data_IF_817247955524
#
_entry.id   IF_817247955524
#
_cell.length_a   1.000
_cell.length_b   1.000
_cell.length_c   1.000
_cell.angle_alpha   90.00
_cell.angle_beta   90.00
_cell.angle_gamma   90.00
#
_symmetry.space_group_name_H-M   'P 1'
#
loop_
_entity.id
_entity.type
_entity.pdbx_description
1 polymer ?
#
# COMPACT_ATOMS: atom_id res chain seq x y z
N UNK A 1 18.61 -1.10 15.13
CA UNK A 1 17.64 -1.24 15.79
C UNK A 1 17.13 -2.89 15.71
N UNK A 2 16.76 -3.88 16.13
CA UNK A 2 16.08 -4.89 15.97
C UNK A 2 14.89 -4.88 14.90
N UNK A 3 14.88 -6.11 14.18
CA UNK A 3 13.98 -6.27 13.21
C UNK A 3 12.31 -6.30 14.07
N UNK A 4 11.60 -5.30 13.72
CA UNK A 4 10.06 -5.64 14.30
C UNK A 4 9.29 -6.26 13.09
N UNK A 5 8.23 -7.40 13.12
CA UNK A 5 7.67 -7.73 12.32
C UNK A 5 6.17 -7.91 12.76
N UNK A 6 4.85 -7.15 11.76
CA UNK A 6 3.54 -7.35 12.38
C UNK A 6 2.81 -7.56 11.29
N UNK A 7 1.77 -8.01 11.25
CA UNK A 7 1.01 -8.84 10.13
C UNK A 7 -0.45 -8.46 10.78
N UNK A 8 -1.14 -7.82 9.92
CA UNK A 8 -2.65 -6.92 9.84
C UNK A 8 -3.05 -7.56 8.74
N UNK A 9 -4.09 -8.45 8.90
CA UNK A 9 -5.50 -9.05 8.18
C UNK A 9 -6.49 -8.28 8.05
N UNK A 10 -7.18 -7.94 7.19
CA UNK A 10 -8.88 -7.41 6.83
C UNK A 10 -9.49 -8.64 6.18
N UNK A 11 -10.60 -8.53 6.37
CA UNK A 11 -11.47 -9.12 5.50
C UNK A 11 -12.67 -8.69 4.81
N UNK A 12 -12.89 -8.47 4.12
CA UNK A 12 -14.09 -7.75 3.22
C UNK A 12 -14.92 -8.19 2.56
N UNK A 13 -16.13 -7.75 1.84
CA UNK A 13 -16.79 -7.94 1.05
C UNK A 13 -16.68 -7.50 -0.40
N UNK A 14 -15.83 -8.38 -0.95
CA UNK A 14 -14.86 -7.56 -2.57
C UNK A 14 -14.72 -9.24 -3.17
N UNK A 15 -14.46 -9.23 -3.92
CA UNK A 15 -13.69 -9.86 -5.31
C UNK A 15 -12.16 -10.01 -5.09
N UNK A 16 -11.18 -10.50 -4.94
CA UNK A 16 -10.28 -9.97 -4.87
C UNK A 16 -9.22 -9.09 -5.88
N UNK A 17 -10.44 -9.16 -7.38
CA UNK A 17 -9.83 -8.74 -8.57
C UNK A 17 -9.92 -7.29 -8.42
N UNK A 18 -10.70 -7.28 -7.87
CA UNK A 18 -11.52 -5.92 -7.24
C UNK A 18 -10.46 -5.17 -6.14
N UNK A 19 -10.14 -6.31 -5.42
CA UNK A 19 -9.56 -5.42 -4.59
C UNK A 19 -8.10 -4.87 -4.68
N UNK A 20 -7.39 -5.72 -5.40
CA UNK A 20 -5.96 -5.79 -6.57
C UNK A 20 -5.96 -4.95 -7.24
N UNK A 21 -7.23 -4.45 -7.74
CA UNK A 21 -7.18 -3.53 -9.05
C UNK A 21 -7.14 -1.98 -8.05
N UNK A 22 -7.60 -2.00 -7.01
CA UNK A 22 -7.56 -0.68 -6.27
C UNK A 22 -6.33 -0.50 -5.85
N UNK A 23 -5.47 -1.95 -5.40
CA UNK A 23 -4.01 -1.55 -5.00
C UNK A 23 -3.25 -0.97 -5.99
N UNK A 24 -3.69 -1.63 -7.28
CA UNK A 24 -2.77 -1.63 -8.30
C UNK A 24 -2.90 0.05 -8.63
N UNK A 25 -4.51 0.54 -8.29
CA UNK A 25 -4.52 1.95 -8.76
C UNK A 25 -4.54 2.79 -7.58
N UNK A 26 -3.74 2.50 -6.67
CA UNK A 26 -3.83 3.35 -5.07
C UNK A 26 -3.30 4.64 -5.47
N UNK A 27 -2.71 5.38 -6.40
CA UNK A 27 -2.23 6.80 -6.74
C UNK A 27 -3.41 7.38 -6.81
N UNK A 28 -4.53 6.82 -7.50
CA UNK A 28 -5.97 7.33 -7.67
C UNK A 28 -6.78 7.25 -6.96
N UNK A 29 -6.85 5.62 -6.16
CA UNK A 29 -8.00 5.64 -5.34
C UNK A 29 -8.01 5.87 -4.21
N UNK A 30 -7.06 5.85 -3.56
CA UNK A 30 -7.11 5.71 -1.93
C UNK A 30 -6.80 7.28 -1.54
N UNK A 31 -7.04 8.64 -2.03
CA UNK A 31 -6.91 9.76 -1.63
C UNK A 31 -8.40 10.17 -1.97
N UNK A 32 -8.97 9.64 -2.72
CA UNK A 32 -10.73 10.06 -2.90
C UNK A 32 -11.24 8.74 -2.19
N UNK A 33 -11.06 7.98 -1.89
CA UNK A 33 -11.92 6.56 -1.29
C UNK A 33 -11.81 6.87 0.22
N UNK A 34 -10.45 7.15 0.98
CA UNK A 34 -9.87 7.68 1.79
C UNK A 34 -9.04 9.12 2.34
N UNK A 35 -9.75 9.87 2.07
CA UNK A 35 -9.23 11.33 2.31
C UNK A 35 -8.78 11.58 3.43
N UNK A 36 -9.08 11.01 4.73
CA UNK A 36 -8.91 11.18 6.32
C UNK A 36 -7.66 10.69 6.23
N UNK A 37 -7.32 9.56 5.47
CA UNK A 37 -5.97 8.87 5.82
C UNK A 37 -4.70 9.24 4.34
N UNK A 38 -5.06 9.63 3.65
CA UNK A 38 -4.30 10.01 2.38
C UNK A 38 -4.97 11.41 1.73
N UNK A 39 -3.64 12.25 1.48
CA UNK A 39 -4.31 13.72 1.14
C UNK A 39 -4.05 13.49 -0.07
N UNK A 40 -2.82 12.63 -0.77
CA UNK A 40 -2.45 12.89 -2.14
C UNK A 40 -1.23 11.21 -2.34
N UNK A 41 -1.17 11.10 -3.22
CA UNK A 41 -0.40 10.11 -3.36
C UNK A 41 0.27 10.26 -5.06
N UNK A 42 1.67 11.11 -4.97
CA UNK A 42 2.30 11.58 -6.15
C UNK A 42 3.15 10.73 -6.43
N UNK A 43 3.02 9.96 -7.89
CA UNK A 43 3.96 9.72 -8.97
C UNK A 43 5.50 9.84 -9.11
N UNK A 44 6.39 9.61 -8.55
CA UNK A 44 7.46 10.41 -8.73
C UNK A 44 8.69 9.63 -10.08
N UNK A 45 8.27 8.53 -9.91
CA UNK A 45 9.21 7.57 -10.97
C UNK A 45 7.96 6.61 -11.58
N UNK A 46 8.55 6.34 -13.11
CA UNK A 46 7.30 5.17 -13.25
C UNK A 46 5.79 5.62 -13.24
N UNK A 47 5.14 4.33 -13.01
CA UNK A 47 3.87 4.14 -13.22
C UNK A 47 3.15 4.87 -11.88
N UNK A 48 4.11 4.51 -10.85
CA UNK A 48 3.97 4.49 -9.58
C UNK A 48 3.20 3.21 -8.78
N UNK A 49 3.43 1.79 -9.59
CA UNK A 49 3.11 0.55 -9.26
C UNK A 49 4.18 -0.14 -9.86
N UNK A 50 4.34 -0.27 -11.36
CA UNK A 50 5.86 -1.30 -11.62
C UNK A 50 7.06 -1.51 -10.19
N UNK A 51 7.43 -2.29 -10.49
CA UNK A 51 8.94 -2.44 -9.64
C UNK A 51 9.76 -1.52 -10.14
N UNK A 52 10.31 -0.50 -9.28
CA UNK A 52 11.25 0.05 -8.95
C UNK A 52 10.69 1.38 -9.32
N UNK A 53 8.87 1.93 -9.36
CA UNK A 53 8.46 2.54 -8.95
C UNK A 53 8.86 3.66 -7.76
N UNK A 54 8.63 4.60 -7.70
CA UNK A 54 8.49 5.95 -6.65
C UNK A 54 7.37 6.63 -6.34
N UNK A 55 6.60 6.80 -5.17
CA UNK A 55 5.61 7.24 -4.97
C UNK A 55 6.02 8.43 -3.36
N UNK A 56 5.42 9.29 -3.51
CA UNK A 56 5.86 10.03 -2.65
C UNK A 56 4.06 10.56 -1.82
N UNK A 57 3.73 9.92 -0.90
CA UNK A 57 2.71 9.73 -0.20
C UNK A 57 2.48 11.11 0.88
N UNK A 58 1.37 12.00 0.34
CA UNK A 58 1.02 12.98 1.44
C UNK A 58 0.19 12.47 2.27
N UNK A 59 -0.17 11.78 3.68
CA UNK A 59 -0.71 11.79 4.63
C UNK A 59 -1.95 12.81 4.93
N UNK A 60 -3.12 12.18 5.04
CA UNK A 60 -4.05 12.66 5.71
C UNK A 60 -4.44 13.57 6.96
N UNK A 61 -5.46 14.37 7.44
CA UNK A 61 -5.77 14.92 9.21
C UNK A 61 -5.44 13.59 9.88
N UNK A 62 -5.82 12.56 9.56
CA UNK A 62 -5.67 11.57 10.59
C UNK A 62 -4.56 11.03 11.32
N UNK A 63 -3.79 11.51 10.19
CA UNK A 63 -1.99 11.44 10.93
C UNK A 63 -1.18 12.62 10.52
N UNK A 64 -1.86 13.94 10.50
CA UNK A 64 -1.34 15.14 10.46
C UNK A 64 -0.42 15.26 11.42
N UNK A 65 -0.65 14.88 12.39
CA UNK A 65 0.29 15.44 13.83
C UNK A 65 1.48 14.04 13.72
N UNK A 66 1.84 13.16 13.44
CA UNK A 66 2.36 11.97 13.65
C UNK A 66 3.43 11.90 12.54
N UNK A 67 2.59 12.06 11.21
CA UNK A 67 3.08 11.49 10.30
C UNK A 67 2.80 12.74 9.04
N UNK A 68 4.10 13.02 8.62
CA UNK A 68 4.02 14.63 7.07
C UNK A 68 4.29 13.48 5.86
N UNK A 69 4.99 13.00 5.49
CA UNK A 69 5.10 12.10 4.50
C UNK A 69 5.77 11.34 4.09
N UNK A 70 5.55 10.05 3.66
CA UNK A 70 6.48 9.14 2.93
C UNK A 70 6.85 8.84 1.55
N UNK A 71 8.16 8.26 1.53
CA UNK A 71 8.50 7.92 0.33
C UNK A 71 8.70 6.74 0.22
N UNK A 72 7.82 5.86 -0.84
CA UNK A 72 7.36 4.63 -1.01
C UNK A 72 8.23 3.80 -2.25
N UNK A 73 8.81 3.13 -2.23
CA UNK A 73 9.68 2.34 -3.30
C UNK A 73 8.69 1.08 -3.84
N UNK A 74 8.60 0.56 -4.97
CA UNK A 74 7.52 -0.75 -5.02
C UNK A 74 9.10 -1.49 -5.36
N UNK A 75 9.34 -2.67 -4.38
CA UNK A 75 10.32 -3.54 -4.51
C UNK A 75 9.50 -5.07 -5.43
N UNK A 76 8.79 -5.13 -5.26
CA UNK A 76 8.23 -6.41 -6.08
C UNK A 76 6.67 -6.44 -6.71
N UNK A 77 6.46 -6.93 -7.50
CA UNK A 77 5.00 -6.87 -8.16
C UNK A 77 4.57 -8.49 -8.45
N UNK A 78 3.84 -8.96 -8.41
CA UNK A 78 3.40 -10.73 -8.17
C UNK A 78 2.35 -10.07 -9.02
N UNK A 79 1.24 -10.21 -9.89
CA UNK A 79 0.33 -10.22 -10.72
C UNK A 79 0.15 -11.63 -10.34
N UNK A 80 0.31 -12.48 -10.45
CA UNK A 80 -0.20 -14.08 -10.57
C UNK A 80 -0.65 -14.36 -8.98
N UNK A 81 0.28 -13.95 -8.17
CA UNK A 81 0.04 -14.02 -6.44
C UNK A 81 -1.33 -12.86 -5.94
N UNK A 82 -1.25 -11.87 -6.52
CA UNK A 82 -1.76 -10.51 -6.07
C UNK A 82 -0.89 -10.42 -5.10
N UNK A 83 0.38 -9.86 -5.03
CA UNK A 83 1.57 -9.58 -3.87
C UNK A 83 2.07 -8.61 -4.50
N UNK A 84 2.24 -7.56 -3.86
CA UNK A 84 3.34 -6.44 -4.16
C UNK A 84 4.14 -5.97 -2.52
N UNK A 85 5.50 -6.05 -2.41
CA UNK A 85 6.16 -5.71 -1.93
C UNK A 85 6.72 -4.14 -2.23
N UNK A 86 6.67 -3.50 -1.21
CA UNK A 86 7.22 -2.00 -0.98
C UNK A 86 8.55 -1.46 0.12
N UNK A 87 9.03 -0.60 0.12
CA UNK A 87 10.08 -0.12 0.86
C UNK A 87 9.23 0.98 1.25
N UNK A 88 9.22 1.83 2.55
CA UNK A 88 8.97 3.13 2.97
C UNK A 88 10.17 3.83 3.61
N UNK A 89 11.16 4.70 3.18
CA UNK A 89 12.13 5.14 3.96
C UNK A 89 12.08 6.28 4.72
N UNK A 90 12.12 6.19 5.83
CA UNK A 90 12.17 8.00 6.64
C UNK A 90 12.93 9.20 6.18
N UNK A 91 12.74 9.78 5.32
CA UNK A 91 13.16 10.47 4.89
C UNK A 91 13.02 12.08 5.53
N UNK A 92 12.72 11.57 6.76
CA UNK A 92 12.34 12.15 8.03
C UNK A 92 11.24 12.89 8.18
N UNK A 93 10.72 13.00 6.93
CA UNK A 93 8.61 13.03 7.43
C UNK A 93 8.25 12.20 7.57
N UNK A 94 8.03 11.13 7.73
CA UNK A 94 7.04 9.72 8.14
C UNK A 94 6.79 9.57 9.31
N UNK A 95 7.58 9.02 10.30
CA UNK A 95 7.66 8.74 11.23
C UNK A 95 8.99 9.14 12.05
N UNK A 96 9.55 10.51 12.85
CA UNK A 96 10.93 10.79 13.47
C UNK A 96 11.28 10.17 14.05
N UNK A 97 12.58 9.09 13.54
CA UNK A 97 13.17 8.59 14.60
C UNK A 97 12.45 7.18 15.13
N UNK A 98 11.43 6.13 14.69
CA UNK A 98 10.77 5.18 15.39
C UNK A 98 11.40 4.05 14.54
N UNK A 99 11.76 4.23 12.68
CA UNK A 99 12.55 3.49 11.89
C UNK A 99 13.00 3.83 11.27
N UNK A 100 14.03 3.06 10.24
CA UNK A 100 15.50 4.05 9.45
C UNK A 100 14.32 3.90 8.19
N UNK A 101 13.44 2.46 8.13
CA UNK A 101 12.73 2.06 7.00
C UNK A 101 11.70 0.96 7.45
N UNK A 102 10.53 1.27 6.71
CA UNK A 102 9.62 -0.39 6.38
C UNK A 102 9.69 -0.38 6.06
N UNK A 103 9.91 -2.08 5.64
CA UNK A 103 9.77 -2.79 4.40
C UNK A 103 7.79 -3.93 4.48
N UNK A 104 7.03 -3.40 3.47
CA UNK A 104 5.67 -3.96 4.04
C UNK A 104 5.50 -4.79 2.56
N UNK A 105 4.75 -5.51 2.81
CA UNK A 105 4.65 -6.73 1.71
C UNK A 105 2.73 -6.79 1.99
N UNK A 106 1.92 -6.57 1.04
CA UNK A 106 0.18 -6.50 0.71
C UNK A 106 0.41 -7.96 -0.42
N UNK A 107 -0.59 -8.29 0.38
CA UNK A 107 -1.41 -9.60 -0.66
C UNK A 107 -2.83 -9.74 -0.22
N UNK A 108 -3.22 -9.86 -1.57
CA UNK A 108 -4.50 -10.11 -1.85
C UNK A 108 -4.92 -11.52 -1.73
N UNK A 109 -5.28 -12.53 -0.93
CA UNK A 109 -6.25 -13.49 -1.10
C UNK A 109 -8.02 -13.80 -1.03
N UNK A 110 -7.68 -14.60 -1.89
CA UNK A 110 -9.37 -15.35 -1.85
C UNK A 110 -9.95 -16.11 -0.55
N UNK A 111 -10.62 -15.69 0.54
CA UNK A 111 -11.33 -16.36 2.07
C UNK A 111 -12.09 -17.75 1.78
N UNK A 112 -12.30 -17.77 0.11
CA UNK A 112 -12.73 -19.34 -0.05
C UNK A 112 -12.53 -19.34 -1.40
N UNK A 113 -11.62 -20.15 -2.23
CA UNK A 113 -11.32 -20.89 -3.27
C UNK A 113 -12.28 -21.44 -4.22
N UNK A 114 -13.02 -22.15 -3.13
CA UNK A 114 -14.68 -22.68 -4.27
C UNK A 114 -15.79 -21.76 -4.38
N UNK A 115 -15.43 -20.73 -4.41
CA UNK A 115 -16.70 -19.19 -4.35
C UNK A 115 -16.57 -18.80 -5.99
N UNK A 116 -15.48 -19.37 -6.79
CA UNK A 116 -14.89 -19.05 -8.40
C UNK A 116 -16.08 -19.64 -8.93
N UNK A 117 -17.26 -20.80 -8.60
CA UNK A 117 -18.32 -21.77 -9.45
C UNK A 117 -19.40 -21.19 -9.38
N UNK A 118 -19.67 -20.19 -8.97
CA UNK A 118 -21.46 -19.04 -8.55
C UNK A 118 -21.42 -18.40 -9.63
N UNK A 119 -20.66 -17.72 -10.49
CA UNK A 119 -20.42 -16.55 -10.82
C UNK A 119 -20.21 -16.50 -12.32
N UNK A 120 -20.13 -17.80 -12.88
CA UNK A 120 -19.99 -18.19 -14.49
C UNK A 120 -21.58 -18.81 -14.75
#
# INVERSE_FOLDING_TARGET
MPLVTETVTFRMFSSASDVWSAVTAATAVFPMAMPNLYADIKRNRRDGFTEGSIRDITFGPAYSRVVGSGREEIVEVDHSNMTVKTTMNDDGAFVPRLFDSVDITTAVNFLNPDARRIAD
#
